data_IF_208667778501
#
_entry.id   IF_208667778501
#
_cell.length_a   1.000
_cell.length_b   1.000
_cell.length_c   1.000
_cell.angle_alpha   90.00
_cell.angle_beta   90.00
_cell.angle_gamma   90.00
#
_symmetry.space_group_name_H-M   'P 1'
#
loop_
_entity.id
_entity.type
_entity.pdbx_description
1 polymer ?
#
# COMPACT_ATOMS: atom_id res chain seq x y z
N UNK A 1 -7.85 1.07 12.28
CA UNK A 1 -6.86 0.58 12.13
C UNK A 1 -6.09 0.16 13.66
N UNK A 2 -5.83 1.08 14.34
CA UNK A 2 -5.50 1.04 15.71
C UNK A 2 -5.98 -0.05 16.33
N UNK A 3 -7.13 0.21 17.00
CA UNK A 3 -7.95 -0.62 18.09
C UNK A 3 -7.91 -1.92 17.34
N UNK A 4 -8.40 -2.41 16.43
CA UNK A 4 -8.19 -4.13 15.87
C UNK A 4 -6.98 -4.30 15.92
N UNK A 5 -5.65 -3.93 15.65
CA UNK A 5 -4.12 -4.27 15.39
C UNK A 5 -4.21 -4.77 17.34
N UNK A 6 -4.44 -3.18 18.12
CA UNK A 6 -4.27 -3.61 19.43
C UNK A 6 -4.96 -4.83 19.32
N UNK A 7 -6.50 -5.15 19.81
CA UNK A 7 -7.08 -6.03 20.36
C UNK A 7 -6.78 -7.60 19.47
N UNK A 8 -5.81 -7.52 18.44
CA UNK A 8 -5.68 -9.11 17.83
C UNK A 8 -3.96 -9.04 18.74
N UNK A 9 -3.31 -7.44 18.53
CA UNK A 9 -2.13 -8.38 19.18
C UNK A 9 -1.95 -8.48 21.03
N UNK A 10 -2.70 -7.92 21.55
CA UNK A 10 -2.68 -7.75 22.73
C UNK A 10 -4.22 -8.34 23.21
N UNK A 11 -5.06 -9.46 23.00
CA UNK A 11 -6.44 -9.66 23.52
C UNK A 11 -6.72 -9.26 25.07
N UNK A 12 -6.01 -9.37 25.74
CA UNK A 12 -6.47 -9.06 27.11
C UNK A 12 -5.54 -8.12 27.94
N UNK A 13 -5.22 -7.34 26.82
CA UNK A 13 -4.71 -5.47 27.59
C UNK A 13 -6.46 -4.89 27.15
N UNK A 14 -6.28 -4.48 28.08
CA UNK A 14 -7.18 -3.28 27.83
C UNK A 14 -6.19 -2.46 27.05
N UNK A 15 -6.81 -1.19 26.53
CA UNK A 15 -6.88 -0.27 25.63
C UNK A 15 -6.19 1.22 25.81
N UNK A 16 -5.11 1.25 25.91
CA UNK A 16 -4.24 2.45 27.01
C UNK A 16 -4.65 3.35 26.98
N UNK A 17 -4.85 4.86 27.24
CA UNK A 17 -5.69 6.05 27.26
C UNK A 17 -4.69 7.28 26.51
N UNK A 18 -3.34 6.38 26.44
CA UNK A 18 -1.99 7.11 26.04
C UNK A 18 -2.15 7.20 24.42
N UNK A 19 -3.12 6.09 23.89
CA UNK A 19 -3.34 6.13 22.42
C UNK A 19 -3.75 6.92 21.70
N UNK A 20 -5.01 8.14 22.61
CA UNK A 20 -5.57 9.17 22.15
C UNK A 20 -4.43 10.44 21.62
N UNK A 21 -3.60 10.10 21.96
CA UNK A 21 -2.24 11.23 21.44
C UNK A 21 -1.82 10.91 19.74
N UNK A 22 -2.11 9.64 19.59
CA UNK A 22 -1.96 8.73 18.51
C UNK A 22 -3.51 9.17 17.57
N UNK A 23 -4.61 9.09 18.31
CA UNK A 23 -5.81 9.49 17.16
C UNK A 23 -5.56 10.98 17.04
N UNK A 24 -5.07 11.60 17.59
CA UNK A 24 -5.23 13.00 17.54
C UNK A 24 -4.28 13.57 16.35
N UNK A 25 -3.29 12.68 16.26
CA UNK A 25 -2.63 13.26 14.43
C UNK A 25 -3.01 12.32 13.65
N UNK A 26 -4.15 11.04 13.81
CA UNK A 26 -4.24 10.35 12.73
C UNK A 26 -4.94 10.95 11.26
N UNK A 27 -5.33 12.30 11.58
CA UNK A 27 -5.37 12.99 10.03
C UNK A 27 -4.84 13.40 9.57
N UNK A 28 -3.31 13.58 10.34
CA UNK A 28 -2.46 13.59 8.80
C UNK A 28 -1.74 12.93 8.59
N UNK A 29 -1.39 11.51 9.57
CA UNK A 29 -0.91 10.39 9.36
C UNK A 29 -1.96 9.79 7.58
N UNK A 30 -3.21 9.63 7.58
CA UNK A 30 -4.18 9.22 6.88
C UNK A 30 -3.64 9.39 5.40
N UNK A 31 -3.08 11.20 5.45
CA UNK A 31 -2.95 11.75 4.38
C UNK A 31 -1.90 11.22 3.46
N UNK A 32 -0.78 11.06 4.54
CA UNK A 32 0.64 10.90 4.08
C UNK A 32 0.39 9.05 3.98
N UNK A 33 -0.26 8.37 4.14
CA UNK A 33 -0.71 7.46 3.92
C UNK A 33 -1.23 6.75 2.33
N UNK A 34 -2.39 7.53 2.06
CA UNK A 34 -2.78 7.78 1.06
C UNK A 34 -1.88 8.08 -0.16
N UNK A 35 -0.95 9.10 0.10
CA UNK A 35 0.04 9.29 -1.29
C UNK A 35 0.95 8.31 -1.34
N UNK A 36 1.01 7.67 -0.38
CA UNK A 36 2.42 6.29 -0.38
C UNK A 36 1.51 5.42 -1.51
N UNK A 37 -0.14 5.21 -0.76
CA UNK A 37 -0.58 4.25 -1.83
C UNK A 37 -0.39 4.30 -2.84
N UNK A 38 -1.21 5.46 -3.38
CA UNK A 38 -1.14 6.26 -4.90
C UNK A 38 0.32 6.03 -5.84
N UNK A 39 1.66 6.95 -5.30
CA UNK A 39 3.03 6.64 -5.37
C UNK A 39 3.11 5.14 -6.18
N UNK A 40 2.76 4.10 -4.64
CA UNK A 40 3.14 2.60 -4.75
C UNK A 40 2.71 2.26 -5.76
N UNK A 41 1.35 2.33 -6.15
CA UNK A 41 0.12 1.46 -7.43
C UNK A 41 0.93 2.17 -8.24
N UNK A 42 0.97 3.61 -8.90
CA UNK A 42 1.39 4.43 -10.21
C UNK A 42 2.78 3.28 -10.35
N UNK A 43 3.78 3.39 -8.99
CA UNK A 43 5.59 2.91 -9.47
C UNK A 43 5.14 1.63 -9.96
N UNK A 44 4.21 0.00 -9.40
CA UNK A 44 3.87 -0.86 -9.90
C UNK A 44 3.26 -1.19 -11.12
N UNK A 45 2.52 -0.06 -11.36
CA UNK A 45 1.91 -0.03 -12.81
C UNK A 45 3.04 0.07 -14.33
N UNK A 46 3.64 1.26 -13.64
CA UNK A 46 4.38 1.47 -14.57
C UNK A 46 5.66 0.28 -14.65
N UNK A 47 6.60 -0.62 -13.76
CA UNK A 47 7.18 -1.88 -13.37
C UNK A 47 6.16 -2.70 -14.66
N UNK A 48 4.85 -2.70 -14.28
CA UNK A 48 4.18 -3.64 -15.21
C UNK A 48 4.24 -3.43 -16.73
N UNK A 49 3.74 -1.99 -17.14
CA UNK A 49 3.69 -1.74 -18.23
C UNK A 49 5.11 -1.67 -19.16
N UNK A 50 5.98 -1.78 -18.64
CA UNK A 50 7.49 -1.68 -19.11
C UNK A 50 7.48 -3.53 -19.42
N UNK A 51 7.19 -4.35 -18.31
CA UNK A 51 7.12 -6.07 -18.48
C UNK A 51 6.57 -6.14 -19.81
N UNK A 52 5.00 -6.04 -19.92
CA UNK A 52 3.91 -6.05 -20.47
C UNK A 52 4.58 -5.82 -22.29
N UNK A 53 5.26 -4.26 -22.12
CA UNK A 53 5.34 -4.10 -23.57
C UNK A 53 6.67 -4.92 -24.47
N UNK A 54 7.77 -5.29 -23.67
CA UNK A 54 8.62 -5.97 -23.70
C UNK A 54 8.01 -7.45 -24.41
N UNK A 55 7.18 -8.29 -23.29
CA UNK A 55 6.54 -9.35 -23.69
C UNK A 55 6.05 -9.22 -25.17
N UNK A 56 5.19 -7.83 -25.44
CA UNK A 56 4.17 -8.04 -26.60
C UNK A 56 4.74 -7.68 -27.76
N UNK A 57 5.99 -6.79 -28.28
CA UNK A 57 7.45 -6.64 -28.82
C UNK A 57 7.91 -8.06 -29.34
N UNK A 58 8.43 -8.93 -27.83
CA UNK A 58 8.77 -10.07 -28.45
C UNK A 58 7.65 -11.03 -29.03
N UNK A 59 6.56 -11.27 -28.52
CA UNK A 59 5.60 -12.14 -29.34
C UNK A 59 5.26 -11.58 -30.70
N UNK A 60 5.34 -10.81 -30.70
CA UNK A 60 5.11 -10.19 -32.28
C UNK A 60 6.20 -10.30 -33.30
N UNK A 61 7.61 -10.34 -32.68
CA UNK A 61 8.82 -10.79 -33.45
C UNK A 61 8.46 -12.14 -34.21
N UNK A 62 7.94 -13.15 -33.05
CA UNK A 62 8.28 -14.80 -33.23
C UNK A 62 6.87 -14.87 -34.04
N UNK A 63 5.73 -13.76 -34.20
CA UNK A 63 4.67 -14.04 -35.21
C UNK A 63 5.12 -14.15 -36.47
N UNK A 64 5.97 -13.09 -36.77
CA UNK A 64 6.76 -12.46 -37.74
C UNK A 64 7.79 -13.20 -38.69
N UNK A 65 8.48 -14.53 -38.06
CA UNK A 65 9.31 -15.48 -38.53
C UNK A 65 8.45 -16.45 -38.41
#
# INVERSE_FOLDING_TARGET
>A
MVYSTWSTVFPNNEFPLSFSYIVAIMRYLDRVETVFNVVGDTFVARMVAEQVDETYESAVEEQRN
#
